data_IF_718345577300
#
_entry.id   IF_718345577300
#
_cell.length_a   1.000
_cell.length_b   1.000
_cell.length_c   1.000
_cell.angle_alpha   90.00
_cell.angle_beta   90.00
_cell.angle_gamma   90.00
#
_symmetry.space_group_name_H-M   'P 1'
#
loop_
_entity.id
_entity.type
_entity.pdbx_description
1 polymer ?
#
# COMPACT_ATOMS: atom_id res chain seq x y z
N UNK A 1 9.17 2.88 0.46
CA UNK A 1 10.56 2.05 0.95
C UNK A 1 10.95 2.71 2.46
N UNK A 2 10.98 4.03 3.03
CA UNK A 2 12.04 4.50 3.77
C UNK A 2 11.51 4.36 5.54
N UNK A 3 9.79 4.60 6.11
CA UNK A 3 9.34 3.87 6.81
C UNK A 3 9.64 2.24 7.02
N UNK A 4 9.59 1.62 6.28
CA UNK A 4 9.82 0.19 6.24
C UNK A 4 11.46 -0.43 6.54
N UNK A 5 12.22 0.51 6.33
CA UNK A 5 13.88 0.77 6.49
C UNK A 5 14.17 0.75 7.40
N UNK A 6 13.51 2.19 7.88
CA UNK A 6 13.68 2.34 9.70
C UNK A 6 13.18 1.46 11.01
N UNK A 7 11.99 0.81 10.33
CA UNK A 7 11.56 0.05 11.21
C UNK A 7 12.34 -1.97 10.91
N UNK A 8 13.27 -1.95 9.77
CA UNK A 8 13.78 -3.22 9.76
C UNK A 8 15.27 -3.26 10.81
N UNK A 9 15.65 -1.46 10.54
CA UNK A 9 16.88 -0.75 10.88
C UNK A 9 17.28 -1.21 12.55
N UNK A 10 15.45 -1.08 13.04
CA UNK A 10 15.65 -0.70 14.79
C UNK A 10 15.00 -1.87 15.41
N UNK A 11 14.35 -3.06 14.15
CA UNK A 11 13.88 -4.49 14.94
C UNK A 11 15.04 -5.49 15.30
N UNK A 12 16.31 -5.06 14.71
CA UNK A 12 17.60 -5.42 14.89
C UNK A 12 17.74 -5.55 16.21
N UNK A 13 18.00 -4.53 16.73
CA UNK A 13 17.97 -4.74 18.41
C UNK A 13 16.72 -4.41 19.62
N UNK A 14 16.83 -5.60 20.01
CA UNK A 14 16.19 -6.04 21.09
C UNK A 14 15.88 -5.18 21.82
N UNK A 15 15.55 -4.05 22.26
CA UNK A 15 14.84 -2.91 23.24
C UNK A 15 13.88 -3.18 24.54
N UNK A 16 13.33 -4.00 24.94
CA UNK A 16 12.89 -4.07 26.11
C UNK A 16 13.19 -2.38 26.17
N UNK A 17 11.86 -1.85 26.99
CA UNK A 17 11.88 -0.57 27.95
C UNK A 17 10.51 -0.92 29.22
N UNK A 18 11.51 -1.08 30.32
CA UNK A 18 10.31 -1.42 31.26
C UNK A 18 9.82 -0.06 31.99
N UNK A 19 8.57 -0.40 33.13
CA UNK A 19 8.75 -1.71 34.34
C UNK A 19 7.20 -0.67 34.61
N UNK A 20 6.51 -1.75 35.43
CA UNK A 20 6.67 -2.08 36.95
C UNK A 20 6.12 -3.60 37.10
N UNK A 21 6.40 -4.28 37.88
CA UNK A 21 6.44 -5.37 38.65
C UNK A 21 5.39 -6.46 38.88
N UNK A 22 5.17 -7.46 39.21
CA UNK A 22 5.72 -8.57 40.03
C UNK A 22 5.13 -10.14 39.22
N UNK A 23 5.66 -11.32 40.37
CA UNK A 23 6.09 -12.52 39.37
C UNK A 23 5.41 -13.68 39.10
N UNK A 24 6.07 -14.59 38.21
CA UNK A 24 5.62 -15.97 37.73
C UNK A 24 4.38 -16.94 37.41
N UNK A 25 4.08 -17.76 36.60
CA UNK A 25 5.48 -18.81 36.24
C UNK A 25 5.76 -18.52 34.51
N UNK A 26 7.21 -19.43 34.66
CA UNK A 26 7.43 -19.74 32.90
C UNK A 26 6.57 -20.74 32.31
N UNK A 27 6.71 -20.07 30.62
CA UNK A 27 6.16 -20.78 29.86
C UNK A 27 5.24 -20.32 28.71
N UNK A 28 5.80 -19.11 28.26
CA UNK A 28 4.92 -18.41 26.87
C UNK A 28 5.54 -17.29 25.93
N UNK A 29 7.16 -16.58 26.47
CA UNK A 29 7.68 -15.52 26.05
C UNK A 29 7.88 -15.57 24.45
N UNK A 30 8.32 -16.79 23.94
CA UNK A 30 8.47 -17.00 22.39
C UNK A 30 6.81 -16.31 21.70
N UNK A 31 6.00 -16.76 22.03
CA UNK A 31 4.44 -17.15 21.31
C UNK A 31 4.75 -15.54 21.80
N UNK A 32 4.17 -14.81 22.41
CA UNK A 32 4.09 -13.13 22.37
C UNK A 32 4.81 -12.90 21.68
N UNK A 33 6.42 -12.64 21.89
CA UNK A 33 7.10 -11.70 20.86
C UNK A 33 6.89 -11.94 19.14
N UNK A 34 6.81 -13.41 18.72
CA UNK A 34 6.18 -13.04 17.39
C UNK A 34 4.76 -12.87 16.83
N UNK A 35 4.07 -12.61 17.63
CA UNK A 35 2.85 -12.31 17.58
C UNK A 35 2.72 -10.46 17.33
N UNK A 36 3.25 -9.92 18.48
CA UNK A 36 4.03 -8.29 18.23
C UNK A 36 4.99 -8.40 17.13
N UNK A 37 5.65 -8.97 16.83
CA UNK A 37 6.69 -8.75 15.51
C UNK A 37 5.80 -8.55 14.11
N UNK A 38 4.98 -9.93 13.74
CA UNK A 38 3.75 -9.74 12.69
C UNK A 38 3.09 -8.68 12.77
N UNK A 39 2.71 -8.17 14.01
CA UNK A 39 1.60 -6.78 14.22
C UNK A 39 2.70 -5.59 13.86
N UNK A 40 4.25 -5.82 14.29
CA UNK A 40 4.54 -4.48 13.80
C UNK A 40 4.97 -3.92 12.41
N UNK A 41 5.47 -5.58 12.03
CA UNK A 41 5.25 -5.43 10.49
C UNK A 41 4.21 -5.41 9.67
N UNK A 42 3.02 -5.27 9.77
CA UNK A 42 1.97 -5.33 9.33
C UNK A 42 1.48 -3.78 9.48
N UNK A 43 1.94 -3.04 10.58
CA UNK A 43 1.62 -1.52 10.30
C UNK A 43 2.95 -1.14 10.07
N UNK A 44 4.28 -0.73 9.67
CA UNK A 44 5.18 -1.00 9.04
C UNK A 44 4.62 -0.75 7.33
N UNK A 45 3.92 -1.84 6.75
CA UNK A 45 3.46 -1.96 5.12
C UNK A 45 2.37 -1.00 5.61
N UNK A 46 1.25 -0.88 6.32
CA UNK A 46 0.13 0.23 6.26
C UNK A 46 0.78 1.25 6.26
N UNK A 47 1.23 1.80 7.10
CA UNK A 47 2.20 3.16 7.21
C UNK A 47 2.74 4.06 5.99
N UNK A 48 3.93 2.74 6.12
CA UNK A 48 4.46 3.08 4.23
C UNK A 48 3.82 3.31 2.89
N UNK A 49 3.28 2.38 2.55
CA UNK A 49 2.63 2.39 1.38
C UNK A 49 0.88 3.53 1.63
N UNK A 50 0.66 3.87 3.14
CA UNK A 50 0.25 5.05 3.54
C UNK A 50 0.21 6.49 2.99
N UNK A 51 1.72 6.52 3.77
CA UNK A 51 2.69 7.59 3.51
C UNK A 51 3.14 8.16 2.07
N UNK A 52 3.56 7.06 1.42
CA UNK A 52 3.88 6.94 -0.25
C UNK A 52 2.56 7.72 -1.08
N UNK A 53 1.30 6.88 -0.83
CA UNK A 53 -0.06 7.57 -1.24
C UNK A 53 -0.06 8.89 -0.93
N UNK A 54 0.14 9.03 0.25
CA UNK A 54 0.00 10.70 0.26
C UNK A 54 0.90 11.78 -0.59
N UNK A 55 2.14 11.32 -0.60
CA UNK A 55 2.88 11.81 -1.43
C UNK A 55 2.82 12.27 -3.26
N UNK A 56 2.56 10.33 -3.27
CA UNK A 56 1.73 10.30 -4.56
C UNK A 56 0.65 11.54 -5.19
N UNK A 57 -0.23 11.41 -4.37
CA UNK A 57 -1.27 12.20 -4.70
C UNK A 57 -0.89 13.89 -4.59
N UNK A 58 -0.22 13.73 -3.54
CA UNK A 58 0.35 15.85 -3.29
C UNK A 58 0.98 16.07 -5.10
N UNK A 59 2.08 14.91 -5.48
CA UNK A 59 2.70 14.70 -6.51
C UNK A 59 1.61 14.88 -7.85
N UNK A 60 0.67 14.15 -8.18
CA UNK A 60 -0.44 13.82 -9.06
C UNK A 60 -1.13 14.81 -8.88
N UNK A 61 -1.75 15.50 -7.94
CA UNK A 61 -1.88 16.88 -8.24
C UNK A 61 -1.52 17.85 -8.81
N UNK A 62 -0.57 18.36 -8.93
CA UNK A 62 0.92 19.13 -9.16
C UNK A 62 0.97 18.93 -10.52
N UNK A 63 0.99 17.60 -10.99
CA UNK A 63 1.54 17.26 -12.95
C UNK A 63 0.05 17.43 -13.45
N UNK A 64 -1.20 17.30 -12.92
CA UNK A 64 -2.11 17.58 -13.36
C UNK A 64 -3.40 19.06 -13.65
N UNK A 65 -2.46 19.62 -12.82
CA UNK A 65 -2.35 21.10 -12.88
C UNK A 65 -1.97 22.02 -13.84
N UNK A 66 -0.53 21.49 -14.22
CA UNK A 66 0.34 21.87 -15.33
C UNK A 66 -0.35 21.98 -16.63
N UNK A 67 -0.92 20.26 -17.20
CA UNK A 67 -1.33 19.96 -18.09
C UNK A 67 -2.78 20.91 -18.81
N UNK A 68 -3.48 20.98 -17.47
CA UNK A 68 -4.45 21.89 -17.62
C UNK A 68 -4.22 23.58 -18.50
N UNK A 69 -3.14 23.30 -17.96
CA UNK A 69 -2.53 25.06 -18.29
C UNK A 69 -1.70 25.32 -19.03
N UNK A 70 -0.92 24.26 -19.83
CA UNK A 70 -0.32 24.32 -20.70
C UNK A 70 -1.08 24.00 -22.20
N UNK A 71 -2.58 23.62 -22.38
CA UNK A 71 -2.81 23.16 -24.09
C UNK A 71 -3.27 23.94 -24.38
N UNK A 72 -3.17 24.94 -25.51
CA UNK A 72 -3.25 25.21 -26.70
C UNK A 72 -4.43 24.67 -27.06
N UNK A 73 -5.61 24.77 -27.33
CA UNK A 73 -6.40 24.24 -28.87
C UNK A 73 -6.59 23.09 -29.11
N UNK A 74 -7.52 22.59 -27.90
CA UNK A 74 -7.91 20.89 -29.00
C UNK A 74 -9.76 21.37 -28.80
N UNK A 75 -10.48 20.91 -29.47
CA UNK A 75 -11.98 21.40 -30.31
C UNK A 75 -13.01 20.91 -28.64
N UNK A 76 -13.42 21.66 -27.92
CA UNK A 76 -14.14 21.10 -26.91
C UNK A 76 -14.77 20.21 -27.60
N UNK A 77 -15.34 19.06 -27.05
CA UNK A 77 -16.44 18.41 -27.19
C UNK A 77 -17.51 19.10 -26.22
N UNK A 78 -18.71 19.40 -25.93
CA UNK A 78 -19.63 19.75 -25.49
C UNK A 78 -20.08 18.53 -24.85
N UNK A 79 -19.76 18.70 -23.26
CA UNK A 79 -19.64 17.64 -22.29
C UNK A 79 -18.47 16.83 -21.88
N UNK A 80 -17.37 17.52 -21.75
CA UNK A 80 -16.17 17.12 -21.19
C UNK A 80 -15.95 18.27 -20.03
N UNK A 81 -16.68 18.28 -19.06
CA UNK A 81 -16.32 18.86 -17.52
C UNK A 81 -15.07 18.46 -17.84
N UNK A 82 -14.07 19.20 -17.42
CA UNK A 82 -12.77 19.21 -17.01
C UNK A 82 -12.53 19.14 -15.51
N UNK A 83 -13.19 18.65 -14.75
CA UNK A 83 -13.03 17.92 -13.54
C UNK A 83 -11.58 17.98 -12.89
N UNK A 84 -11.04 18.85 -12.24
CA UNK A 84 -9.80 18.47 -11.47
C UNK A 84 -9.65 17.72 -10.61
N UNK A 85 -8.48 16.83 -10.48
CA UNK A 85 -8.46 15.53 -10.00
C UNK A 85 -9.04 15.93 -8.42
N UNK A 86 -8.77 17.31 -7.71
CA UNK A 86 -8.95 17.12 -6.71
C UNK A 86 -10.80 17.19 -6.55
N UNK A 87 -11.75 18.47 -7.33
CA UNK A 87 -12.90 17.98 -7.12
C UNK A 87 -13.52 16.68 -7.12
N UNK A 88 -12.72 15.61 -7.99
CA UNK A 88 -13.28 14.48 -8.47
C UNK A 88 -12.90 13.42 -6.80
N UNK A 89 -11.79 13.59 -6.21
CA UNK A 89 -11.97 12.94 -5.13
C UNK A 89 -12.70 13.89 -4.45
N UNK A 90 -12.83 14.82 -3.51
CA UNK A 90 -14.13 15.41 -3.18
C UNK A 90 -15.47 14.94 -3.39
N UNK A 91 -16.06 14.56 -4.62
CA UNK A 91 -16.80 13.78 -4.28
C UNK A 91 -16.90 12.07 -4.25
N UNK A 92 -15.94 11.83 -3.44
CA UNK A 92 -15.39 10.42 -3.51
C UNK A 92 -15.24 9.80 -4.82
N UNK A 93 -14.99 9.97 -5.64
CA UNK A 93 -14.25 9.30 -7.04
C UNK A 93 -12.32 9.30 -7.16
N UNK A 94 -11.87 8.55 -6.92
CA UNK A 94 -10.01 8.18 -7.22
C UNK A 94 -10.24 8.53 -8.69
N UNK A 95 -9.25 9.60 -9.12
CA UNK A 95 -9.22 9.51 -10.57
C UNK A 95 -8.42 8.03 -11.21
N UNK A 96 -8.60 7.49 -12.56
CA UNK A 96 -8.26 6.49 -12.60
C UNK A 96 -6.76 5.94 -13.02
N UNK A 97 -6.37 7.40 -13.02
CA UNK A 97 -4.82 7.47 -13.44
C UNK A 97 -4.17 7.42 -12.71
N UNK A 98 -4.43 8.04 -11.23
CA UNK A 98 -3.97 7.68 -10.14
C UNK A 98 -4.55 6.73 -9.18
N UNK A 99 -5.45 5.84 -9.18
CA UNK A 99 -6.03 4.76 -9.05
C UNK A 99 -5.24 3.18 -9.77
N UNK A 100 -5.01 4.05 -11.02
CA UNK A 100 -3.75 3.00 -11.90
C UNK A 100 -2.35 2.90 -10.75
N UNK A 101 -1.78 4.36 -10.33
CA UNK A 101 -0.45 4.10 -9.73
C UNK A 101 -0.73 3.73 -8.28
N UNK A 102 -2.04 3.60 -7.67
CA UNK A 102 -2.46 3.15 -6.38
C UNK A 102 -1.89 1.33 -6.12
N UNK A 103 -2.46 0.92 -7.80
CA UNK A 103 -2.16 -0.38 -8.08
C UNK A 103 -0.81 -0.51 -8.49
N UNK A 104 -0.07 -0.35 -8.96
CA UNK A 104 1.07 -0.51 -9.02
C UNK A 104 1.88 -0.32 -7.58
N UNK A 105 1.98 0.79 -6.62
CA UNK A 105 2.26 0.77 -5.32
C UNK A 105 2.03 -0.97 -4.55
N UNK A 106 0.85 -1.03 -4.66
CA UNK A 106 0.60 -1.81 -3.64
C UNK A 106 1.15 -3.48 -4.13
N UNK A 107 1.07 -3.24 -5.64
CA UNK A 107 2.01 -4.54 -6.50
C UNK A 107 3.35 -4.71 -6.23
N UNK A 108 4.28 -3.09 -5.71
CA UNK A 108 5.50 -3.33 -5.35
C UNK A 108 5.83 -3.66 -4.14
N UNK A 109 4.77 -3.59 -2.77
CA UNK A 109 4.56 -3.56 -1.60
C UNK A 109 4.23 -5.71 -1.83
N UNK A 110 3.53 -5.51 -2.61
CA UNK A 110 3.29 -7.45 -2.35
C UNK A 110 4.55 -8.09 -2.91
N UNK A 111 5.16 -7.67 -4.01
CA UNK A 111 6.41 -8.08 -4.31
C UNK A 111 7.81 -8.07 -3.28
N UNK A 112 8.17 -7.00 -2.72
CA UNK A 112 8.84 -6.87 -1.13
C UNK A 112 8.26 -7.54 -0.20
N UNK A 113 6.88 -8.26 0.08
CA UNK A 113 6.78 -8.97 1.02
C UNK A 113 7.09 -10.56 0.20
N UNK A 114 6.49 -11.17 -0.73
CA UNK A 114 6.33 -12.59 -1.30
C UNK A 114 7.66 -12.48 -2.22
N UNK A 115 8.24 -11.90 -2.64
CA UNK A 115 9.56 -11.80 -3.85
C UNK A 115 8.51 -12.36 -4.85
N UNK A 116 9.60 -11.56 -6.39
CA UNK A 116 9.45 -12.03 -7.61
C UNK A 116 9.81 -13.32 -8.04
N UNK A 117 9.65 -13.88 -8.85
CA UNK A 117 10.12 -15.28 -8.92
C UNK A 117 11.65 -14.72 -9.35
N UNK A 118 12.72 -15.64 -9.85
CA UNK A 118 13.61 -15.77 -10.00
C UNK A 118 15.08 -14.54 -9.34
N UNK A 119 14.35 -13.81 -8.68
CA UNK A 119 14.99 -12.41 -7.21
C UNK A 119 15.14 -11.42 -8.24
N UNK A 120 14.42 -11.12 -9.70
CA UNK A 120 14.85 -10.29 -10.14
C UNK A 120 14.99 -8.55 -10.05
N UNK A 121 13.67 -8.29 -9.31
CA UNK A 121 13.71 -7.37 -8.30
C UNK A 121 15.22 -7.10 -7.76
N UNK A 122 15.03 -7.90 -6.79
CA UNK A 122 16.54 -8.23 -6.09
C UNK A 122 17.99 -7.91 -7.06
N UNK A 123 18.00 -8.68 -8.20
CA UNK A 123 19.17 -8.29 -8.76
C UNK A 123 19.12 -6.91 -9.83
N UNK A 124 18.06 -6.36 -9.97
CA UNK A 124 17.78 -5.06 -10.76
C UNK A 124 18.37 -3.63 -9.49
N UNK A 125 17.81 -3.89 -8.36
CA UNK A 125 18.23 -3.40 -6.74
C UNK A 125 19.66 -3.26 -6.53
N UNK A 126 19.83 -4.26 -6.86
CA UNK A 126 21.44 -4.45 -6.80
C UNK A 126 22.15 -3.92 -7.18
N UNK A 127 21.93 -4.16 -8.66
CA UNK A 127 22.80 -3.27 -9.61
C UNK A 127 22.36 -1.79 -9.76
N UNK A 128 21.40 -1.39 -8.85
CA UNK A 128 21.06 0.28 -8.50
C UNK A 128 22.18 0.29 -7.66
N UNK A 129 22.92 -0.58 -7.02
CA UNK A 129 23.65 -0.19 -5.41
C UNK A 129 22.98 0.12 -4.32
N UNK A 130 21.64 -0.24 -3.91
CA UNK A 130 20.80 -0.16 -2.87
C UNK A 130 20.55 -1.53 -2.43
N UNK A 131 21.35 -1.51 -1.06
CA UNK A 131 21.03 -3.04 -0.55
C UNK A 131 19.95 -2.98 0.53
N UNK A 132 19.38 -1.63 0.55
CA UNK A 132 18.12 -1.73 2.10
C UNK A 132 17.46 -3.16 2.24
N UNK A 133 17.27 -3.44 0.51
CA UNK A 133 15.81 -4.16 0.24
C UNK A 133 16.58 -5.74 0.36
N UNK A 134 17.38 -5.90 0.73
CA UNK A 134 18.28 -7.12 0.77
C UNK A 134 17.82 -7.50 2.55
N UNK A 135 17.99 -6.51 3.01
CA UNK A 135 17.87 -6.04 4.67
C UNK A 135 16.49 -6.32 4.92
N UNK A 136 15.78 -5.35 4.63
CA UNK A 136 14.43 -5.65 4.27
C UNK A 136 13.80 -6.70 4.44
N UNK A 137 13.95 -7.48 3.04
CA UNK A 137 13.84 -9.02 2.64
C UNK A 137 14.10 -10.11 3.62
N UNK A 138 15.18 -10.22 4.07
CA UNK A 138 15.72 -10.74 5.20
C UNK A 138 15.16 -10.80 6.99
N UNK A 139 14.41 -9.56 6.89
CA UNK A 139 14.05 -9.34 8.43
C UNK A 139 12.08 -9.76 8.20
N UNK A 140 11.42 -9.66 6.81
CA UNK A 140 10.16 -10.02 6.61
C UNK A 140 10.32 -11.59 7.20
N UNK A 141 11.33 -12.70 6.05
CA UNK A 141 11.23 -14.04 5.84
C UNK A 141 11.56 -14.22 7.53
N UNK A 142 12.75 -13.50 8.73
CA UNK A 142 13.02 -14.18 9.71
C UNK A 142 11.32 -14.28 10.50
N UNK A 143 10.86 -13.20 10.52
CA UNK A 143 9.57 -12.79 11.29
C UNK A 143 8.58 -13.73 11.19
N UNK A 144 7.80 -13.91 9.50
CA UNK A 144 6.96 -15.13 9.12
C UNK A 144 7.53 -16.33 9.37
N UNK A 145 8.48 -16.78 9.13
CA UNK A 145 9.10 -17.71 9.04
C UNK A 145 8.60 -18.16 10.47
N UNK A 146 9.67 -17.15 11.70
CA UNK A 146 9.37 -17.80 13.20
C UNK A 146 8.01 -18.02 13.19
N UNK A 147 6.84 -16.97 12.87
CA UNK A 147 5.56 -17.43 13.56
C UNK A 147 4.77 -18.56 13.04
N UNK A 148 5.37 -18.84 11.72
CA UNK A 148 4.36 -20.44 10.93
C UNK A 148 4.77 -21.64 11.46
N UNK A 149 6.85 -21.48 12.33
CA UNK A 149 7.05 -22.54 13.08
C UNK A 149 6.44 -22.66 14.67
N UNK A 150 5.98 -21.61 14.81
CA UNK A 150 5.28 -21.37 16.30
C UNK A 150 3.89 -22.22 16.33
N UNK A 151 2.91 -22.06 15.07
CA UNK A 151 1.66 -22.02 15.08
C UNK A 151 1.83 -23.70 14.19
N UNK A 152 2.56 -24.38 14.05
CA UNK A 152 2.61 -25.68 13.20
C UNK A 152 1.86 -26.62 14.38
N UNK A 153 0.37 -27.04 14.40
CA UNK A 153 -0.02 -28.12 14.53
C UNK A 153 0.40 -28.86 12.90
N UNK A 154 0.38 -30.63 13.65
CA UNK A 154 1.55 -31.55 12.35
C UNK A 154 1.13 -31.51 11.27
N UNK A 155 1.98 -31.06 10.11
CA UNK A 155 1.55 -32.10 9.17
C UNK A 155 0.92 -31.49 7.69
N UNK A 156 0.51 -30.53 7.78
CA UNK A 156 0.03 -30.13 6.33
C UNK A 156 1.20 -29.39 5.43
N UNK A 157 2.01 -29.71 4.54
CA UNK A 157 2.42 -28.88 3.46
C UNK A 157 1.40 -28.46 2.23
N UNK A 158 1.27 -27.20 3.05
CA UNK A 158 0.13 -26.87 2.16
C UNK A 158 1.54 -26.10 0.72
N UNK A 159 1.49 -25.65 -0.50
CA UNK A 159 1.59 -25.20 -0.95
C UNK A 159 2.46 -23.18 -1.64
N UNK A 160 1.37 -23.42 -0.22
CA UNK A 160 1.81 -21.57 0.25
C UNK A 160 2.72 -21.34 1.24
N UNK A 161 3.82 -20.15 0.99
CA UNK A 161 4.75 -20.16 1.72
C UNK A 161 3.85 -19.01 2.85
N UNK A 162 4.64 -18.95 4.01
CA UNK A 162 4.20 -17.95 5.49
C UNK A 162 4.10 -16.25 4.85
N UNK A 163 5.05 -15.91 3.35
CA UNK A 163 4.94 -14.65 3.17
C UNK A 163 3.46 -14.67 2.03
N UNK A 164 2.98 -15.41 1.84
CA UNK A 164 1.41 -15.18 0.86
C UNK A 164 0.63 -15.39 1.45
N UNK A 165 0.41 -16.22 2.78
CA UNK A 165 -0.50 -16.60 3.97
C UNK A 165 -0.90 -15.22 4.17
N UNK A 166 0.31 -14.51 4.62
CA UNK A 166 0.76 -13.04 5.50
C UNK A 166 -0.04 -11.82 4.77
N UNK A 167 0.26 -12.06 3.27
CA UNK A 167 -0.41 -10.87 2.26
C UNK A 167 -1.79 -11.09 1.43
N UNK A 168 -1.75 -12.48 1.70
CA UNK A 168 -3.61 -12.64 1.99
C UNK A 168 -4.34 -12.19 3.09
N UNK A 169 -3.89 -12.01 4.35
CA UNK A 169 -4.28 -11.78 5.14
C UNK A 169 -4.47 -10.32 5.41
N UNK A 170 -3.15 -9.56 5.09
CA UNK A 170 -3.07 -8.37 5.19
C UNK A 170 -2.90 -7.50 4.05
N UNK A 171 -2.87 -7.62 3.42
CA UNK A 171 -3.16 -6.63 2.05
C UNK A 171 -4.29 -5.84 1.60
N UNK A 172 -4.94 -6.59 2.06
CA UNK A 172 -6.88 -5.48 2.74
C UNK A 172 -6.69 -4.06 3.00
N UNK A 173 -5.55 -3.96 4.76
CA UNK A 173 -5.43 -3.50 5.46
C UNK A 173 -4.48 -2.38 4.93
N UNK A 174 -3.30 -2.90 4.16
CA UNK A 174 -2.33 -1.94 3.41
C UNK A 174 -2.97 -0.74 2.29
N UNK A 175 -3.91 -1.47 1.67
CA UNK A 175 -5.10 -1.61 0.51
C UNK A 175 -5.97 -0.17 1.43
N UNK A 176 -6.48 -0.55 2.47
CA UNK A 176 -7.30 0.01 3.43
C UNK A 176 -6.61 1.36 3.80
N UNK A 177 -5.08 1.16 4.06
CA UNK A 177 -4.30 2.15 4.59
C UNK A 177 -3.96 3.73 3.35
N UNK A 178 -3.70 2.86 2.30
CA UNK A 178 -3.69 3.46 1.35
C UNK A 178 -4.82 4.44 0.41
N UNK A 179 -6.04 4.30 1.02
CA UNK A 179 -7.00 4.89 0.84
C UNK A 179 -7.40 6.09 1.86
N UNK A 180 -7.04 5.31 3.12
CA UNK A 180 -7.47 6.35 4.06
C UNK A 180 -6.29 7.52 4.19
N UNK A 181 -4.90 7.70 3.93
CA UNK A 181 -4.04 8.24 3.35
C UNK A 181 -4.64 9.87 2.42
N UNK A 182 -5.82 9.49 1.80
CA UNK A 182 -6.28 10.50 0.35
C UNK A 182 -7.13 11.51 1.43
N UNK A 183 -7.50 10.82 2.37
CA UNK A 183 -8.53 11.70 3.25
C UNK A 183 -7.67 12.63 4.63
N UNK A 184 -6.34 13.12 4.23
CA UNK A 184 -5.64 13.73 4.95
C UNK A 184 -4.90 14.89 3.67
N UNK A 185 -4.64 15.79 4.20
CA UNK A 185 -3.82 17.00 3.26
C UNK A 185 -3.17 17.71 4.36
N UNK A 186 -1.93 18.47 3.74
CA UNK A 186 -1.14 19.59 4.57
C UNK A 186 -1.75 20.55 4.79
N UNK A 187 -1.28 21.41 5.69
CA UNK A 187 -2.08 22.27 6.19
C UNK A 187 -1.04 23.42 5.48
N UNK A 188 -1.37 24.07 4.86
CA UNK A 188 -0.20 25.26 3.99
C UNK A 188 -0.78 26.78 4.58
N UNK A 189 -1.52 26.46 5.82
CA UNK A 189 -1.97 27.51 6.16
C UNK A 189 -1.00 27.99 7.99
N UNK A 190 -0.86 26.94 8.19
CA UNK A 190 0.30 27.00 9.43
C UNK A 190 1.63 28.24 9.08
N UNK A 191 2.40 28.55 10.10
CA UNK A 191 3.44 29.36 10.41
C UNK A 191 4.04 28.80 9.61
N UNK A 192 5.20 29.18 8.62
CA UNK A 192 6.13 28.31 8.03
C UNK A 192 7.59 28.10 9.02
N UNK A 193 7.00 26.58 8.81
CA UNK A 193 8.24 25.73 9.58
C UNK A 193 7.43 24.62 10.38
N UNK A 194 6.38 24.73 10.64
CA UNK A 194 5.52 23.48 10.70
C UNK A 194 4.71 22.79 10.19
N UNK A 195 5.68 21.71 9.32
CA UNK A 195 4.20 20.51 8.55
C UNK A 195 3.41 19.93 9.53
N UNK A 196 2.13 20.19 9.35
CA UNK A 196 1.13 19.36 10.05
C UNK A 196 0.14 19.28 8.77
N UNK A 197 -0.76 17.57 9.07
CA UNK A 197 -1.64 17.26 8.42
C UNK A 197 -2.64 17.47 8.96
N UNK A 198 -3.56 17.51 8.36
CA UNK A 198 -5.42 17.34 8.83
C UNK A 198 -5.97 16.43 7.89
N UNK A 199 -6.87 15.45 8.52
CA UNK A 199 -7.99 15.01 7.95
C UNK A 199 -9.15 15.96 7.51
N UNK A 200 -9.41 15.84 6.18
CA UNK A 200 -10.56 16.48 6.10
C UNK A 200 -12.42 15.01 6.38
N UNK A 201 -12.60 15.46 6.85
CA UNK A 201 -13.99 15.35 7.47
C UNK A 201 -14.40 14.88 6.36
N UNK A 202 -15.26 15.72 5.46
CA UNK A 202 -15.78 15.21 4.59
C UNK A 202 -15.38 14.29 3.13
N UNK A 203 -14.34 14.92 3.31
CA UNK A 203 -13.42 13.53 2.44
C UNK A 203 -13.48 12.47 2.73
N UNK A 204 -13.15 12.16 3.87
CA UNK A 204 -13.16 10.73 4.76
C UNK A 204 -14.97 10.53 4.62
N UNK A 205 -15.42 11.18 4.88
CA UNK A 205 -17.48 10.87 4.62
C UNK A 205 -17.67 10.33 3.34
N UNK A 206 -16.68 11.06 2.42
CA UNK A 206 -16.83 10.61 0.93
C UNK A 206 -16.65 9.43 0.57
N UNK A 207 -15.26 8.78 1.02
CA UNK A 207 -14.47 7.75 0.46
C UNK A 207 -15.08 6.43 1.23
N UNK A 208 -15.18 6.77 2.67
CA UNK A 208 -15.13 5.65 3.36
C UNK A 208 -16.62 5.98 4.63
N UNK A 209 -16.69 4.35 4.89
CA UNK A 209 -17.81 4.18 5.82
C UNK A 209 -17.43 4.37 7.37
N UNK A 210 -18.28 4.30 8.48
CA UNK A 210 -17.89 4.28 10.28
C UNK A 210 -17.29 2.91 10.63
N UNK A 211 -16.95 2.17 9.29
CA UNK A 211 -15.45 1.00 10.01
C UNK A 211 -14.41 1.76 9.21
N UNK A 212 -14.46 2.90 8.50
CA UNK A 212 -13.27 2.87 7.34
C UNK A 212 -12.98 1.92 6.48
N UNK A 213 -14.28 1.23 5.70
CA UNK A 213 -14.06 0.89 4.67
C UNK A 213 -14.64 2.13 3.43
N UNK A 214 -13.76 1.81 2.47
CA UNK A 214 -13.97 2.10 0.84
C UNK A 214 -16.19 2.16 0.96
N UNK A 215 -16.16 3.35 0.83
CA UNK A 215 -18.00 3.46 0.61
C UNK A 215 -18.44 2.57 -0.59
N UNK A 216 -17.72 3.35 -1.73
CA UNK A 216 -18.31 2.58 -3.37
C UNK A 216 -17.59 1.17 -3.48
N UNK A 217 -18.05 0.02 -3.79
CA UNK A 217 -17.74 -1.26 -3.75
C UNK A 217 -16.51 -1.23 -5.20
N UNK A 218 -16.64 -0.30 -5.93
CA UNK A 218 -15.97 -0.28 -7.03
C UNK A 218 -14.25 0.08 -6.24
N UNK A 219 -14.25 0.55 -4.83
CA UNK A 219 -13.03 0.96 -4.49
C UNK A 219 -12.22 -0.58 -3.26
N UNK A 220 -13.26 -1.35 -3.10
CA UNK A 220 -13.38 -2.48 -2.43
C UNK A 220 -11.86 -3.42 -2.67
N UNK A 221 -11.21 -3.46 -1.70
CA UNK A 221 -9.83 -4.42 -2.02
C UNK A 221 -10.13 -5.64 -3.26
N UNK A 222 -10.90 -6.61 -2.78
CA UNK A 222 -11.23 -7.90 -3.62
C UNK A 222 -12.04 -7.26 -4.54
N UNK A 223 -13.03 -6.04 -5.16
CA UNK A 223 -13.82 -5.82 -6.55
C UNK A 223 -12.99 -4.78 -6.94
N UNK A 224 -12.14 -3.77 -6.55
CA UNK A 224 -11.40 -2.96 -7.10
C UNK A 224 -10.83 -3.06 -8.67
N UNK A 225 -11.00 -2.61 -9.66
CA UNK A 225 -10.41 -2.96 -10.99
C UNK A 225 -9.86 -1.66 -11.64
N UNK A 226 -9.04 -2.08 -13.01
CA UNK A 226 -8.51 -0.90 -13.62
C UNK A 226 -9.28 -0.28 -14.49
N UNK A 227 -10.24 0.70 -14.85
CA UNK A 227 -11.10 0.70 -16.08
C UNK A 227 -9.92 0.80 -17.57
N UNK A 228 -10.25 0.07 -18.33
CA UNK A 228 -9.12 0.24 -19.41
C UNK A 228 -9.62 1.03 -20.34
N UNK A 229 -9.52 2.64 -20.59
CA UNK A 229 -9.69 3.44 -21.52
C UNK A 229 -9.08 3.47 -22.70
N UNK A 230 -9.90 2.38 -23.19
CA UNK A 230 -9.17 2.57 -24.62
C UNK A 230 -9.41 3.30 -25.66
N UNK A 231 -8.95 4.02 -25.68
CA UNK A 231 -8.84 4.86 -27.28
C UNK A 231 -8.44 4.23 -28.29
N UNK A 232 -9.48 4.22 -28.75
CA UNK A 232 -10.21 3.69 -30.25
C UNK A 232 -9.43 1.52 -30.36
N UNK A 233 -9.93 0.55 -30.04
CA UNK A 233 -9.95 -0.60 -30.30
C UNK A 233 -10.92 -1.02 -29.58
N UNK A 234 -11.64 -1.24 -29.33
CA UNK A 234 -12.54 -2.52 -28.93
C UNK A 234 -12.34 -3.93 -29.53
N UNK A 235 -11.39 -4.32 -28.89
CA UNK A 235 -10.98 -6.35 -29.57
C UNK A 235 -11.81 -7.05 -29.03
N UNK A 236 -12.93 -7.42 -29.31
CA UNK A 236 -13.90 -8.50 -28.88
C UNK A 236 -13.27 -9.55 -28.10
N UNK A 237 -12.50 -9.42 -27.78
CA UNK A 237 -11.61 -10.78 -27.09
C UNK A 237 -11.97 -10.43 -25.42
N UNK A 238 -12.71 -11.09 -24.49
CA UNK A 238 -13.29 -11.69 -23.07
C UNK A 238 -12.17 -11.27 -22.29
N UNK A 239 -11.27 -10.32 -22.11
CA UNK A 239 -10.52 -9.63 -21.68
C UNK A 239 -10.84 -9.09 -20.13
N UNK A 240 -11.17 -10.33 -19.20
CA UNK A 240 -12.19 -9.97 -18.28
C UNK A 240 -10.85 -8.42 -17.53
N UNK A 241 -11.05 -7.71 -16.99
CA UNK A 241 -9.90 -6.72 -16.17
C UNK A 241 -10.04 -7.47 -14.98
N UNK A 242 -8.54 -7.34 -14.37
CA UNK A 242 -7.71 -8.45 -13.51
C UNK A 242 -8.60 -7.42 -12.39
N UNK A 243 -9.04 -8.17 -11.01
CA UNK A 243 -9.10 -7.13 -9.43
C UNK A 243 -7.72 -7.24 -9.37
N UNK A 244 -7.85 -6.12 -8.38
CA UNK A 244 -6.20 -5.73 -7.76
C UNK A 244 -5.81 -6.70 -7.04
N UNK A 245 -6.52 -7.84 -6.69
CA UNK A 245 -5.91 -8.86 -5.73
C UNK A 245 -5.51 -10.23 -6.67
N UNK A 246 -5.87 -9.52 -8.84
CA UNK A 246 -5.09 -10.77 -9.23
C UNK A 246 -3.75 -9.75 -9.82
N UNK A 247 -4.24 -8.61 -10.20
CA UNK A 247 -3.35 -7.42 -10.51
C UNK A 247 -1.76 -7.63 -9.96
N UNK A 248 -1.79 -7.58 -8.83
CA UNK A 248 -0.75 -7.77 -7.56
C UNK A 248 -0.21 -8.75 -7.97
N UNK A 249 -1.01 -9.94 -8.22
CA UNK A 249 -0.25 -11.42 -8.66
C UNK A 249 0.85 -11.41 -9.80
N UNK A 250 0.29 -11.00 -10.82
CA UNK A 250 0.96 -10.50 -12.13
C UNK A 250 2.25 -10.07 -12.59
N UNK A 251 3.47 -10.48 -13.19
CA UNK A 251 5.11 -9.99 -12.66
C UNK A 251 4.86 -8.57 -13.41
N UNK A 252 4.94 -7.86 -13.52
CA UNK A 252 4.78 -5.98 -13.74
C UNK A 252 6.29 -6.46 -14.82
N UNK A 253 6.57 -6.02 -15.86
CA UNK A 253 7.82 -5.67 -16.77
C UNK A 253 7.75 -4.52 -16.78
N UNK A 254 9.06 -4.05 -16.54
CA UNK A 254 9.50 -2.44 -16.58
C UNK A 254 10.03 -2.48 -17.66
#
# INVERSE_FOLDING_TARGET
>A
VGKLQEWADNSGNDTAVGGVTQPQPQGDAASTSSLTDATHLRDAFIQSAAVETFFLWDRYKKENTKTQSESPQAPQQPGSGSDDPQSKLEKGEIPDGFLRQMFYTLGDYRDLCVGVKDNDVIKALKASGDNNIETIKKAIDEILNKQSRNNQQSGQKSGTTPQQTWWETNGQHIWKGMIYALTYKDNTSGEKGKASITQDTNLKSALLDDKNKPKKPQYQYTEVKLEETTDGQKTNDDITTPTLTQFVKIPTYF
#
